data_IF_857653577464
#
_entry.id   IF_857653577464
#
_cell.length_a   1.000
_cell.length_b   1.000
_cell.length_c   1.000
_cell.angle_alpha   90.00
_cell.angle_beta   90.00
_cell.angle_gamma   90.00
#
_symmetry.space_group_name_H-M   'P 1'
#
loop_
_entity.id
_entity.type
_entity.pdbx_description
1 polymer ?
#
# COMPACT_ATOMS: atom_id res chain seq x y z
N UNK A 1 -8.86 10.60 9.36
CA UNK A 1 -9.22 11.09 8.06
C UNK A 1 -10.31 10.02 7.02
N UNK A 2 -11.15 10.20 6.06
CA UNK A 2 -11.76 9.08 5.56
C UNK A 2 -11.62 8.00 5.11
N UNK A 3 -9.75 7.53 4.66
CA UNK A 3 -9.44 6.56 5.21
C UNK A 3 -9.29 5.64 6.08
N UNK A 4 -9.15 6.77 7.21
CA UNK A 4 -9.11 6.29 9.15
C UNK A 4 -10.27 5.53 9.25
N UNK A 5 -11.04 6.32 8.69
CA UNK A 5 -12.86 5.78 9.16
C UNK A 5 -13.47 4.58 7.92
N UNK A 6 -12.89 4.36 6.94
CA UNK A 6 -12.49 3.05 5.90
C UNK A 6 -12.06 2.19 6.38
N UNK A 7 -10.81 2.29 7.09
CA UNK A 7 -10.03 1.03 7.34
C UNK A 7 -10.54 0.75 8.80
N UNK A 8 -11.04 1.80 9.55
CA UNK A 8 -11.23 1.25 11.52
C UNK A 8 -13.22 0.45 10.83
N UNK A 9 -13.84 0.65 10.49
CA UNK A 9 -14.98 0.32 9.84
C UNK A 9 -15.15 -1.49 9.02
N UNK A 10 -14.62 -1.44 7.97
CA UNK A 10 -14.21 -2.05 7.05
C UNK A 10 -13.31 -3.31 7.68
N UNK A 11 -13.99 -4.59 8.67
CA UNK A 11 -13.37 -5.29 9.31
C UNK A 11 -12.88 -6.62 8.40
N UNK A 12 -13.75 -6.77 7.60
CA UNK A 12 -13.86 -7.29 6.14
C UNK A 12 -12.90 -7.53 4.92
N UNK A 13 -11.90 -6.06 5.67
CA UNK A 13 -10.87 -5.86 4.24
C UNK A 13 -9.90 -6.79 4.06
N UNK A 14 -9.46 -7.19 3.05
CA UNK A 14 -8.49 -8.00 2.81
C UNK A 14 -7.31 -7.61 2.14
N UNK A 15 -7.55 -6.49 1.16
CA UNK A 15 -6.80 -6.24 -0.03
C UNK A 15 -6.47 -4.18 0.16
N UNK A 16 -5.53 -3.91 0.21
CA UNK A 16 -5.76 -2.45 -0.63
C UNK A 16 -4.69 -2.00 -1.32
N UNK A 17 -4.75 -1.78 -2.40
CA UNK A 17 -4.31 -1.28 -3.31
C UNK A 17 -4.03 0.61 -3.55
N UNK A 18 -2.90 1.03 -3.19
CA UNK A 18 -2.71 2.47 -3.35
C UNK A 18 -1.94 3.05 -4.33
N UNK A 19 -2.06 4.16 -4.54
CA UNK A 19 -1.66 4.90 -5.73
C UNK A 19 -1.06 6.09 -5.54
N UNK A 20 0.48 6.25 -5.21
CA UNK A 20 0.62 7.87 -4.90
C UNK A 20 0.02 8.49 -5.90
N UNK A 21 0.03 9.72 -5.84
CA UNK A 21 -0.65 10.66 -7.48
C UNK A 21 0.01 12.34 -6.44
N UNK A 22 0.71 12.78 -7.56
CA UNK A 22 0.84 13.79 -7.82
C UNK A 22 0.09 15.15 -8.15
N UNK A 23 -0.48 15.63 -6.84
CA UNK A 23 -1.54 16.53 -7.19
C UNK A 23 -0.88 18.49 -6.38
N UNK A 24 -0.22 19.11 -7.27
CA UNK A 24 0.85 19.81 -6.81
C UNK A 24 0.10 20.52 -5.24
N UNK A 25 0.94 21.01 -4.45
CA UNK A 25 0.83 22.10 -3.25
C UNK A 25 -0.35 21.47 -2.37
N UNK A 26 -0.90 20.48 -2.56
CA UNK A 26 -2.21 20.18 -2.25
C UNK A 26 -1.93 18.32 -1.91
N UNK A 27 -1.04 17.42 -1.94
CA UNK A 27 -0.94 16.28 -1.26
C UNK A 27 -1.03 16.08 0.09
N UNK A 28 -2.88 15.33 -0.42
CA UNK A 28 -3.76 15.00 0.38
C UNK A 28 -2.87 14.12 1.38
N UNK A 29 -2.17 13.53 1.77
CA UNK A 29 -1.37 12.58 2.49
C UNK A 29 0.10 12.33 1.63
N UNK A 30 1.04 12.54 2.72
CA UNK A 30 2.21 12.13 2.22
C UNK A 30 2.10 10.24 2.63
N UNK A 31 3.44 9.40 1.80
CA UNK A 31 3.34 8.28 2.13
C UNK A 31 3.68 7.76 3.55
N UNK A 32 4.84 8.91 4.33
CA UNK A 32 4.79 8.52 5.95
C UNK A 32 3.80 8.38 6.83
N UNK A 33 3.02 9.58 6.67
CA UNK A 33 1.35 9.97 7.29
C UNK A 33 0.69 8.61 6.73
N UNK A 34 0.47 8.31 5.56
CA UNK A 34 -0.36 6.95 4.96
C UNK A 34 0.18 5.77 6.06
N UNK A 35 1.51 5.62 5.72
CA UNK A 35 2.28 4.78 6.66
C UNK A 35 1.47 4.16 8.31
N UNK A 36 1.77 5.24 8.59
CA UNK A 36 1.47 5.31 10.30
C UNK A 36 -0.03 5.25 10.62
N UNK A 37 -1.05 5.58 9.52
CA UNK A 37 -2.62 5.29 9.46
C UNK A 37 -2.83 4.13 9.37
N UNK A 38 -2.19 3.36 8.36
CA UNK A 38 -2.62 2.32 8.33
C UNK A 38 -1.86 1.06 9.19
N UNK A 39 -0.93 1.34 9.96
CA UNK A 39 -0.24 0.50 10.77
C UNK A 39 -1.11 0.71 11.95
N UNK A 40 -2.07 1.87 12.35
CA UNK A 40 -2.61 2.04 13.67
C UNK A 40 -4.08 1.57 13.03
N UNK A 41 -4.92 1.78 11.94
CA UNK A 41 -6.01 1.97 11.67
C UNK A 41 -6.71 0.37 10.70
N UNK A 42 -5.67 -0.30 10.35
CA UNK A 42 -5.99 -1.50 9.71
C UNK A 42 -6.59 -2.44 10.28
N UNK A 43 -8.06 -3.13 9.72
CA UNK A 43 -8.59 -4.28 10.29
C UNK A 43 -7.57 -5.45 10.30
N UNK A 44 -7.41 -6.46 11.18
CA UNK A 44 -6.59 -7.60 11.18
C UNK A 44 -7.10 -8.18 10.03
N UNK A 45 -8.18 -8.08 9.64
CA UNK A 45 -8.13 -9.13 8.15
C UNK A 45 -7.06 -8.65 6.72
N UNK A 46 -6.81 -7.22 6.87
CA UNK A 46 -6.08 -6.68 5.82
C UNK A 46 -4.67 -7.26 6.05
N UNK A 47 -4.44 -7.28 4.87
CA UNK A 47 -3.01 -8.94 4.77
C UNK A 47 -2.07 -8.20 3.58
N UNK A 48 -2.99 -7.74 2.55
CA UNK A 48 -2.33 -7.86 1.10
C UNK A 48 -1.92 -6.28 0.88
N UNK A 49 -0.96 -5.76 0.04
CA UNK A 49 -0.65 -4.49 0.10
C UNK A 49 -0.28 -4.36 -1.67
N UNK A 50 -0.96 -3.44 -2.34
CA UNK A 50 0.10 -3.09 -3.14
C UNK A 50 0.31 -1.14 -3.19
N UNK A 51 1.80 -1.02 -3.42
CA UNK A 51 2.08 0.46 -3.33
C UNK A 51 2.01 0.75 -4.59
N UNK A 52 1.65 1.51 -5.68
CA UNK A 52 2.62 2.09 -6.59
C UNK A 52 2.70 3.31 -5.77
N UNK A 53 4.06 3.90 -6.58
CA UNK A 53 4.95 4.81 -6.16
C UNK A 53 5.13 5.77 -7.31
N UNK A 54 4.35 6.71 -7.75
CA UNK A 54 4.49 7.72 -8.88
C UNK A 54 5.91 8.90 -9.02
N UNK A 55 6.01 9.41 -8.04
CA UNK A 55 6.93 10.69 -7.94
C UNK A 55 7.67 10.42 -6.58
N UNK A 56 7.10 10.33 -5.61
CA UNK A 56 7.78 10.13 -3.93
C UNK A 56 7.53 8.64 -3.43
N UNK A 57 8.72 8.61 -3.10
CA UNK A 57 8.94 7.00 -2.12
C UNK A 57 8.72 7.65 -0.51
N UNK A 58 7.97 6.72 0.57
CA UNK A 58 8.31 6.62 1.96
C UNK A 58 10.01 6.93 2.15
N UNK A 59 10.20 7.94 3.35
CA UNK A 59 11.03 7.89 4.20
C UNK A 59 11.01 6.42 4.61
N UNK A 60 12.58 5.97 4.29
CA UNK A 60 13.17 4.47 4.46
C UNK A 60 12.39 4.09 5.73
N UNK A 61 12.98 5.04 7.23
CA UNK A 61 12.67 4.61 8.34
C UNK A 61 11.02 4.79 9.49
N UNK A 62 10.08 5.49 7.96
CA UNK A 62 8.67 5.55 8.23
C UNK A 62 7.95 4.12 7.67
N UNK A 63 8.57 3.91 6.55
CA UNK A 63 8.28 2.06 6.09
C UNK A 63 8.61 1.60 6.90
N UNK A 64 10.05 1.41 7.60
CA UNK A 64 10.54 0.16 8.31
C UNK A 64 9.31 0.43 9.65
N UNK A 65 8.95 1.65 10.51
CA UNK A 65 7.97 1.65 11.33
C UNK A 65 6.88 1.02 10.82
N UNK A 66 6.58 1.15 9.90
CA UNK A 66 5.14 0.80 9.31
C UNK A 66 5.34 -1.16 9.15
N UNK A 67 6.34 -1.36 8.97
CA UNK A 67 6.53 -3.21 9.09
C UNK A 67 6.66 -3.69 10.37
N UNK A 68 7.22 -2.30 11.33
CA UNK A 68 7.75 -3.14 13.04
C UNK A 68 6.43 -2.96 13.57
N UNK A 69 5.35 -2.11 13.03
CA UNK A 69 4.26 -2.16 13.66
C UNK A 69 2.88 -3.38 13.08
N UNK A 70 3.92 -3.81 12.28
CA UNK A 70 3.12 -5.06 11.53
C UNK A 70 2.81 -6.38 12.04
N UNK A 71 4.23 -6.56 12.94
CA UNK A 71 4.65 -7.43 14.17
C UNK A 71 3.23 -7.65 15.06
N UNK A 72 2.92 -9.48 14.90
CA UNK A 72 1.59 -10.24 15.30
C UNK A 72 0.51 -9.62 14.50
N UNK A 73 0.62 -9.28 13.43
CA UNK A 73 -0.37 -9.36 12.23
C UNK A 73 -0.40 -10.73 11.42
N UNK A 74 -1.41 -11.06 10.85
CA UNK A 74 -0.96 -11.78 9.66
C UNK A 74 0.09 -11.29 8.27
N UNK A 75 1.13 -12.40 8.11
CA UNK A 75 2.32 -12.13 7.08
C UNK A 75 1.82 -11.53 5.84
N UNK A 76 1.86 -10.02 5.63
CA UNK A 76 1.84 -9.49 4.91
C UNK A 76 2.43 -10.29 3.22
N UNK A 77 1.71 -9.83 2.27
CA UNK A 77 2.01 -9.91 1.00
C UNK A 77 2.02 -8.70 0.54
N UNK A 78 3.15 -8.34 0.10
CA UNK A 78 3.61 -6.95 -0.67
C UNK A 78 3.49 -6.82 -2.08
N UNK A 79 3.12 -5.76 -2.81
CA UNK A 79 3.93 -5.41 -4.42
C UNK A 79 4.16 -4.49 -4.46
N UNK A 80 5.47 -3.88 -4.66
CA UNK A 80 5.63 -2.73 -5.55
C UNK A 80 5.89 -2.35 -6.26
N UNK A 81 6.27 -1.27 -7.09
CA UNK A 81 6.68 -0.56 -8.57
C UNK A 81 8.63 -0.38 -8.29
N UNK A 82 8.80 -0.83 -7.39
CA UNK A 82 9.83 0.69 -7.39
C UNK A 82 11.40 -0.15 -7.27
N UNK A 83 12.40 -0.14 -7.72
CA UNK A 83 13.42 -0.48 -7.58
C UNK A 83 14.66 0.24 -6.90
N UNK A 84 14.43 0.38 -5.30
CA UNK A 84 14.91 1.49 -4.60
C UNK A 84 15.87 -0.28 -3.79
N UNK A 85 17.44 0.20 -3.58
CA UNK A 85 18.60 -0.80 -2.85
C UNK A 85 17.90 -1.15 -1.45
N UNK A 86 18.20 0.30 -0.87
CA UNK A 86 17.72 0.39 0.27
C UNK A 86 16.69 -0.19 0.62
N UNK A 87 15.11 0.02 0.46
CA UNK A 87 14.26 -0.27 0.44
C UNK A 87 13.83 -1.65 0.44
N UNK A 88 14.41 -2.33 -0.98
CA UNK A 88 14.45 -4.08 -0.98
C UNK A 88 14.96 -4.62 0.03
N UNK A 89 16.21 -4.19 0.45
CA UNK A 89 16.69 -4.72 1.50
C UNK A 89 15.98 -4.83 2.38
N UNK A 90 15.40 -3.59 3.09
CA UNK A 90 14.88 -3.61 4.07
C UNK A 90 13.25 -4.45 3.35
N UNK A 91 12.85 -5.07 2.56
CA UNK A 91 11.85 -6.01 2.65
C UNK A 91 12.17 -7.04 2.85
N UNK A 92 13.46 -7.59 2.53
CA UNK A 92 14.61 -8.87 2.59
C UNK A 92 14.51 -9.24 4.22
N UNK A 93 15.17 -7.96 4.83
CA UNK A 93 15.01 -8.73 6.36
C UNK A 93 13.79 -8.99 6.97
N UNK A 94 12.88 -8.34 6.78
CA UNK A 94 11.22 -8.77 7.02
C UNK A 94 10.61 -9.51 6.28
N UNK A 95 11.07 -10.26 5.48
CA UNK A 95 10.73 -11.72 4.70
C UNK A 95 11.48 -12.64 5.69
N UNK A 96 12.21 -12.57 5.78
CA UNK A 96 13.37 -13.44 6.89
C UNK A 96 12.29 -13.48 8.03
N UNK A 97 12.10 -12.24 8.91
CA UNK A 97 11.49 -12.08 10.05
C UNK A 97 10.29 -12.62 10.16
N UNK A 98 9.01 -12.83 8.59
CA UNK A 98 8.16 -13.45 8.83
C UNK A 98 7.29 -12.65 9.07
N UNK A 99 7.36 -11.33 8.78
CA UNK A 99 6.66 -10.34 8.80
C UNK A 99 6.11 -10.00 7.63
N UNK A 100 6.67 -9.38 6.29
CA UNK A 100 6.38 -10.36 5.05
C UNK A 100 6.61 -11.79 3.89
N UNK A 101 5.09 -11.94 3.98
CA UNK A 101 5.26 -13.36 3.77
C UNK A 101 6.07 -13.53 2.67
N UNK A 102 5.66 -12.71 1.34
CA UNK A 102 6.26 -12.36 -0.02
C UNK A 102 6.16 -11.15 -0.80
N UNK A 103 6.62 -10.73 -1.09
CA UNK A 103 7.54 -9.51 -1.85
C UNK A 103 7.42 -9.28 -3.46
N UNK A 104 6.83 -9.04 -4.19
CA UNK A 104 6.89 -8.88 -5.77
C UNK A 104 7.10 -7.30 -6.13
N UNK A 105 8.17 -7.45 -7.02
CA UNK A 105 9.46 -6.07 -7.61
C UNK A 105 8.62 -6.08 -9.05
N UNK A 106 7.72 -5.02 -9.33
CA UNK A 106 7.72 -5.15 -11.02
C UNK A 106 6.37 -4.34 -11.32
N UNK A 107 6.79 -3.79 -12.67
CA UNK A 107 5.67 -3.42 -13.15
C UNK A 107 4.19 -3.93 -13.93
N UNK A 108 4.22 -5.01 -13.05
CA UNK A 108 3.00 -6.37 -13.36
C UNK A 108 1.53 -5.44 -12.33
N UNK A 109 1.90 -4.76 -11.24
CA UNK A 109 1.06 -3.50 -10.73
C UNK A 109 0.34 -2.99 -12.18
N UNK A 110 1.00 -2.31 -13.25
CA UNK A 110 0.08 -2.04 -14.19
C UNK A 110 -0.64 -2.63 -15.16
N UNK A 111 -0.38 -4.21 -15.32
CA UNK A 111 -1.07 -4.99 -16.50
C UNK A 111 -2.45 -5.40 -15.12
N UNK A 112 -2.22 -5.36 -13.96
CA UNK A 112 -4.19 -5.28 -13.44
C UNK A 112 -4.74 -4.23 -13.44
N UNK A 113 -3.95 -3.43 -13.72
CA UNK A 113 -5.31 -1.68 -13.88
C UNK A 113 -5.36 -1.84 -15.62
N UNK A 114 -4.96 -2.23 -16.73
CA UNK A 114 -5.57 -2.82 -17.92
C UNK A 114 -6.74 -3.78 -17.85
N UNK A 115 -6.81 -4.81 -17.06
CA UNK A 115 -7.83 -5.56 -16.76
C UNK A 115 -9.08 -5.27 -16.24
N UNK A 116 -9.11 -4.33 -15.37
CA UNK A 116 -10.06 -3.67 -14.33
C UNK A 116 -10.61 -2.00 -14.69
N UNK A 117 -10.00 -1.10 -15.94
CA UNK A 117 -10.79 -0.17 -16.20
C UNK A 117 -9.23 0.68 -16.61
N UNK A 118 -9.48 1.33 -17.72
CA UNK A 118 -8.17 2.54 -18.26
C UNK A 118 -8.30 3.50 -17.80
N UNK A 119 -7.40 4.14 -17.12
CA UNK A 119 -6.95 5.44 -16.65
C UNK A 119 -6.18 6.36 -17.34
N UNK A 120 -7.35 7.31 -18.13
CA UNK A 120 -6.17 8.45 -19.09
C UNK A 120 -5.24 8.88 -18.07
N UNK A 121 -4.12 8.72 -18.81
CA UNK A 121 -2.73 9.91 -18.31
C UNK A 121 -3.21 11.30 -18.00
N UNK A 122 -4.30 11.75 -18.17
CA UNK A 122 -4.68 13.22 -18.42
C UNK A 122 -5.81 13.74 -17.50
N UNK A 123 -5.25 13.78 -16.23
CA UNK A 123 -6.45 14.91 -15.09
C UNK A 123 -7.64 13.88 -14.59
N UNK A 124 -7.61 12.95 -13.84
CA UNK A 124 -8.67 13.39 -12.61
C UNK A 124 -8.02 11.83 -11.23
N UNK A 125 -8.72 12.76 -10.81
CA UNK A 125 -8.80 12.25 -9.29
C UNK A 125 -9.44 11.15 -8.91
N UNK A 126 -8.54 9.53 -8.59
CA UNK A 126 -9.19 8.69 -7.88
C UNK A 126 -8.16 7.71 -6.94
N UNK A 127 -8.69 7.85 -6.42
CA UNK A 127 -7.86 7.24 -5.08
C UNK A 127 -8.64 5.97 -5.06
N UNK A 128 -8.52 4.89 -6.04
CA UNK A 128 -9.23 3.50 -6.10
C UNK A 128 -8.55 2.67 -4.85
N UNK A 129 -9.12 2.70 -4.03
CA UNK A 129 -9.14 1.36 -3.28
C UNK A 129 -10.20 0.20 -3.50
N UNK A 130 -9.37 -0.04 -4.45
CA UNK A 130 -10.20 -1.10 -4.90
C UNK A 130 -10.47 -2.81 -4.35
N UNK A 131 -11.33 -2.64 -3.17
CA UNK A 131 -11.82 -3.57 -2.58
C UNK A 131 -12.73 -4.68 -3.17
N UNK A 132 -12.00 -5.78 -3.74
CA UNK A 132 -12.13 -7.03 -3.57
C UNK A 132 -12.86 -7.63 -3.12
N UNK A 133 -13.66 -7.07 -1.49
CA UNK A 133 -14.60 -7.73 -1.14
C UNK A 133 -15.64 -8.36 -2.27
N UNK A 134 -15.98 -9.58 -2.59
CA UNK A 134 -16.71 -10.36 -2.99
C UNK A 134 -18.19 -10.08 -1.94
N UNK A 135 -19.12 -9.00 -2.75
CA UNK A 135 -20.80 -8.93 -1.97
C UNK A 135 -20.88 -10.20 -2.11
N UNK A 136 -21.57 -11.30 -0.95
CA UNK A 136 -22.19 -12.61 -0.79
C UNK A 136 -23.57 -12.86 -1.89
#
# INVERSE_FOLDING_TARGET
SELEILLTKCKCLVELFIIGTHNGQNSLLGWDKLLNILAKSSPTSLFKFKFYFTYELPILESFKLFLDNWKGRYPMLLQTNIYDEDLLTLIKNYIDEGIIKSHICGGDLIRNFHDNGYIDTDYTVITHVINKSYIV
#
